data_IF_478291759998
#
_entry.id   IF_478291759998
#
_cell.length_a   1.000
_cell.length_b   1.000
_cell.length_c   1.000
_cell.angle_alpha   90.00
_cell.angle_beta   90.00
_cell.angle_gamma   90.00
#
_symmetry.space_group_name_H-M   'P 1'
#
loop_
_entity.id
_entity.type
_entity.pdbx_description
1 polymer ?
#
# COMPACT_ATOMS: atom_id res chain seq x y z
N UNK A 1 2.52 -11.03 -34.99
CA UNK A 1 2.19 -11.33 -33.89
C UNK A 1 0.76 -10.17 -33.91
N UNK A 2 -0.63 -10.84 -33.58
CA UNK A 2 -1.39 -10.01 -33.30
C UNK A 2 -1.45 -9.11 -32.24
N UNK A 3 -1.44 -7.82 -32.26
CA UNK A 3 -1.38 -6.97 -31.03
C UNK A 3 -2.43 -6.72 -29.71
N UNK A 4 -2.61 -6.68 -29.08
CA UNK A 4 -4.17 -6.79 -28.16
C UNK A 4 -5.02 -5.83 -28.71
N UNK A 5 -5.63 -5.72 -28.14
CA UNK A 5 -6.64 -5.06 -28.56
C UNK A 5 -6.64 -3.63 -28.03
N UNK A 6 -7.17 -2.30 -28.97
CA UNK A 6 -6.75 -1.05 -28.35
C UNK A 6 -7.08 -1.05 -26.73
N UNK A 7 -8.36 -1.52 -26.59
CA UNK A 7 -8.91 -1.64 -24.94
C UNK A 7 -8.22 -1.85 -23.77
N UNK A 8 -7.42 -3.19 -24.65
CA UNK A 8 -6.64 -3.98 -23.52
C UNK A 8 -5.18 -3.35 -23.38
N UNK A 9 -4.87 -2.66 -24.43
CA UNK A 9 -3.40 -1.66 -24.15
C UNK A 9 -3.80 -0.73 -23.34
N UNK A 10 -4.83 -0.07 -23.10
CA UNK A 10 -5.06 1.70 -22.69
C UNK A 10 -5.49 1.12 -21.21
N UNK A 11 -5.86 -0.53 -21.36
CA UNK A 11 -6.37 -1.01 -20.01
C UNK A 11 -4.67 -0.74 -18.76
N UNK A 12 -4.10 -1.76 -19.66
CA UNK A 12 -2.37 -1.55 -18.77
C UNK A 12 -1.52 -0.18 -18.76
N UNK A 13 -2.22 0.80 -19.79
CA UNK A 13 -1.71 1.77 -19.95
C UNK A 13 -1.69 2.57 -18.60
N UNK A 14 -3.16 2.60 -18.37
CA UNK A 14 -3.38 2.68 -17.37
C UNK A 14 -3.47 2.26 -15.95
N UNK A 15 -3.00 0.82 -16.28
CA UNK A 15 -2.65 0.60 -14.35
C UNK A 15 -1.22 0.67 -14.27
N UNK A 16 -0.23 1.17 -15.36
CA UNK A 16 0.86 1.41 -15.27
C UNK A 16 1.27 2.75 -14.78
N UNK A 17 0.59 3.36 -15.20
CA UNK A 17 0.68 5.34 -14.79
C UNK A 17 -0.25 4.92 -13.10
N UNK A 18 -0.98 4.21 -13.04
CA UNK A 18 -1.09 4.26 -11.42
C UNK A 18 -0.58 3.74 -10.20
N UNK A 19 0.61 2.69 -11.01
CA UNK A 19 1.70 2.11 -10.18
C UNK A 19 2.78 3.26 -9.96
N UNK A 20 3.15 3.85 -10.86
CA UNK A 20 3.83 4.46 -10.78
C UNK A 20 3.31 5.87 -9.92
N UNK A 21 2.28 6.11 -9.82
CA UNK A 21 1.79 7.51 -9.34
C UNK A 21 1.84 7.04 -7.56
N UNK A 22 1.43 5.54 -7.56
CA UNK A 22 1.61 5.30 -6.40
C UNK A 22 2.88 5.10 -5.18
N UNK A 23 4.11 4.70 -6.12
CA UNK A 23 5.12 4.95 -5.59
C UNK A 23 5.90 6.16 -5.44
N UNK A 24 5.28 7.45 -6.35
CA UNK A 24 5.93 8.85 -6.02
C UNK A 24 5.21 9.01 -4.73
N UNK A 25 3.90 8.93 -5.17
CA UNK A 25 3.03 9.70 -4.06
C UNK A 25 3.02 9.14 -2.16
N UNK A 26 3.27 7.95 -2.49
CA UNK A 26 2.74 7.15 -1.54
C UNK A 26 3.88 6.51 -0.73
N UNK A 27 4.80 5.86 -1.49
CA UNK A 27 6.42 5.14 -0.98
C UNK A 27 7.38 6.61 -0.89
N UNK A 28 7.95 7.58 -1.80
CA UNK A 28 8.58 8.69 -1.76
C UNK A 28 8.45 9.71 -0.95
N UNK A 29 7.43 10.41 -1.44
CA UNK A 29 7.89 12.02 -1.55
C UNK A 29 6.27 12.99 -0.63
N UNK A 30 5.15 12.24 -0.76
CA UNK A 30 3.99 13.05 -0.20
C UNK A 30 4.11 12.16 1.34
N UNK A 31 3.39 11.08 1.12
CA UNK A 31 2.97 10.31 2.88
C UNK A 31 4.46 10.38 3.71
N UNK A 32 5.53 10.42 3.38
CA UNK A 32 6.49 10.55 4.61
C UNK A 32 6.34 12.20 4.87
N UNK A 33 6.52 12.72 4.21
CA UNK A 33 6.50 14.00 4.55
C UNK A 33 5.19 14.98 5.22
N UNK A 34 4.19 14.17 4.94
CA UNK A 34 2.66 14.56 5.77
C UNK A 34 2.78 13.67 7.05
N UNK A 35 3.47 12.52 7.10
CA UNK A 35 3.54 12.00 8.23
C UNK A 35 4.69 12.58 8.80
N UNK A 36 5.49 12.82 8.53
CA UNK A 36 6.72 13.96 9.44
C UNK A 36 5.86 14.77 9.90
N UNK A 37 5.38 15.79 9.09
CA UNK A 37 4.29 17.04 9.44
C UNK A 37 3.53 17.10 11.18
N UNK A 38 2.55 15.89 10.35
CA UNK A 38 1.67 15.51 11.78
C UNK A 38 2.02 14.76 13.12
N UNK A 39 3.44 13.99 12.94
CA UNK A 39 4.25 13.27 13.68
C UNK A 39 5.14 14.53 14.05
N UNK A 40 5.15 15.72 14.01
CA UNK A 40 6.17 16.82 14.40
C UNK A 40 6.27 16.94 16.18
N UNK A 41 7.66 16.99 16.50
CA UNK A 41 7.91 17.37 17.95
C UNK A 41 6.72 18.52 18.65
N UNK A 42 6.25 19.25 17.80
CA UNK A 42 5.18 20.36 18.06
C UNK A 42 3.50 19.54 18.53
N UNK A 43 3.40 18.00 18.11
CA UNK A 43 2.90 17.42 18.47
C UNK A 43 2.36 16.30 19.47
N UNK A 44 3.57 15.81 18.97
CA UNK A 44 4.03 14.64 19.97
C UNK A 44 5.83 14.89 20.94
N UNK A 45 5.29 15.66 21.73
CA UNK A 45 7.24 15.80 22.69
C UNK A 45 7.75 14.24 23.21
N UNK A 46 7.10 13.41 23.54
CA UNK A 46 6.96 12.49 24.10
C UNK A 46 6.82 11.07 23.11
N UNK A 47 7.00 11.47 22.35
CA UNK A 47 6.72 10.04 21.05
C UNK A 47 5.74 9.71 20.52
N UNK A 48 5.54 8.78 19.56
CA UNK A 48 3.90 8.34 19.24
C UNK A 48 3.84 7.23 20.36
N UNK A 49 2.31 7.27 21.09
CA UNK A 49 1.65 5.63 21.80
C UNK A 49 1.27 4.91 20.57
N UNK A 50 2.25 4.13 20.37
CA UNK A 50 1.18 2.99 19.62
C UNK A 50 1.04 1.83 20.04
N UNK A 51 0.17 1.11 20.35
CA UNK A 51 -0.25 -0.01 20.89
C UNK A 51 0.32 -0.01 22.29
N UNK A 52 0.58 1.10 23.49
CA UNK A 52 0.88 1.39 24.35
C UNK A 52 2.32 1.13 24.28
N UNK A 53 3.31 1.56 23.55
CA UNK A 53 4.84 1.40 23.59
C UNK A 53 5.02 2.93 22.91
N UNK A 54 5.71 3.64 23.47
CA UNK A 54 6.55 4.81 22.81
C UNK A 54 7.79 4.52 21.59
N UNK A 55 7.19 5.14 20.57
CA UNK A 55 8.34 4.83 19.74
C UNK A 55 8.67 6.65 18.79
N UNK A 56 10.05 6.29 18.59
CA UNK A 56 10.25 7.13 17.89
C UNK A 56 9.50 7.95 16.16
N UNK A 57 8.98 8.79 16.19
CA UNK A 57 8.46 9.38 15.21
C UNK A 57 8.65 8.83 13.89
N UNK A 58 9.70 9.04 13.74
CA UNK A 58 10.08 7.93 12.10
C UNK A 58 10.29 6.85 12.10
N UNK A 59 10.93 5.93 13.08
CA UNK A 59 10.57 4.69 12.79
C UNK A 59 9.82 3.60 12.52
N UNK A 60 8.65 4.24 13.63
CA UNK A 60 6.86 3.67 13.53
C UNK A 60 6.57 3.19 12.11
N UNK A 61 6.61 3.95 11.15
CA UNK A 61 6.05 4.22 9.92
C UNK A 61 6.80 2.88 8.92
N UNK A 62 8.29 3.03 9.45
CA UNK A 62 9.18 1.44 8.76
C UNK A 62 9.37 0.10 9.32
N UNK A 63 8.80 0.17 10.30
CA UNK A 63 8.09 -0.73 11.29
C UNK A 63 6.90 -1.62 10.62
N UNK A 64 5.65 -0.62 10.62
CA UNK A 64 4.77 -1.13 10.04
C UNK A 64 4.71 -1.32 8.38
N UNK A 65 5.32 -0.55 7.74
CA UNK A 65 5.62 -1.12 6.66
C UNK A 65 6.56 -2.70 6.31
N UNK A 66 7.38 -2.60 6.82
CA UNK A 66 7.99 -3.75 7.33
C UNK A 66 7.16 -5.43 7.70
N UNK A 67 6.53 -4.49 8.64
CA UNK A 67 5.51 -5.55 8.79
C UNK A 67 4.44 -6.64 7.72
N UNK A 68 4.22 -4.93 7.08
CA UNK A 68 3.26 -5.35 5.76
C UNK A 68 4.34 -6.36 4.38
N UNK A 69 5.23 -6.00 4.46
CA UNK A 69 5.79 -6.81 3.75
C UNK A 69 6.28 -8.34 3.90
N UNK A 70 6.15 -7.99 5.53
CA UNK A 70 6.32 -9.88 6.04
C UNK A 70 5.22 -10.52 5.76
N UNK A 71 3.86 -9.77 5.99
CA UNK A 71 2.40 -10.70 5.76
C UNK A 71 2.32 -10.61 3.86
N UNK A 72 2.68 -10.02 3.27
CA UNK A 72 2.89 -10.02 1.65
C UNK A 72 3.62 -10.63 1.51
N UNK A 73 5.19 -11.10 1.81
CA UNK A 73 5.81 -12.35 1.19
C UNK A 73 5.14 -13.91 1.94
N UNK A 74 4.62 -14.12 3.31
CA UNK A 74 4.34 -14.80 3.88
C UNK A 74 3.07 -15.55 2.64
N UNK A 75 1.87 -14.69 2.48
CA UNK A 75 0.92 -14.70 1.48
C UNK A 75 1.38 -14.73 0.06
N UNK A 76 2.12 -14.70 -0.05
CA UNK A 76 2.87 -14.54 -2.02
C UNK A 76 2.30 -15.98 -2.31
N UNK A 77 3.23 -16.75 -1.77
CA UNK A 77 2.84 -18.44 -2.87
C UNK A 77 2.17 -19.10 -2.11
N UNK A 78 0.79 -18.58 -1.42
CA UNK A 78 -0.25 -19.24 -1.25
C UNK A 78 -1.57 -18.51 -2.29
N UNK A 79 -1.23 -16.90 -2.48
CA UNK A 79 -2.14 -16.26 -3.32
C UNK A 79 -1.58 -16.59 -4.79
N UNK A 80 -0.57 -17.02 -5.16
CA UNK A 80 0.11 -17.28 -6.50
C UNK A 80 -0.01 -18.87 -6.84
N UNK A 81 -0.17 -19.83 -5.66
CA UNK A 81 -0.52 -20.97 -6.42
C UNK A 81 -2.45 -21.10 -6.35
N UNK A 82 -2.89 -20.48 -5.40
CA UNK A 82 -4.63 -19.96 -5.64
C UNK A 82 -4.90 -19.76 -7.02
N UNK A 83 -4.32 -18.84 -7.40
CA UNK A 83 -4.51 -17.95 -8.70
C UNK A 83 -4.25 -18.77 -9.73
N UNK A 84 -2.93 -19.85 -9.94
CA UNK A 84 -2.76 -20.70 -11.28
C UNK A 84 -3.87 -21.75 -11.18
N UNK A 85 -4.48 -22.36 -9.77
CA UNK A 85 -5.04 -22.95 -9.53
C UNK A 85 -6.53 -23.23 -10.15
N UNK A 86 -7.03 -21.86 -9.87
CA UNK A 86 -8.50 -21.51 -10.45
C UNK A 86 -8.49 -20.77 -11.98
N UNK A 87 -7.08 -20.25 -12.61
CA UNK A 87 -7.39 -19.30 -13.51
C UNK A 87 -7.55 -18.27 -13.74
N UNK A 88 -7.44 -17.42 -12.30
CA UNK A 88 -8.39 -16.50 -12.05
C UNK A 88 -7.33 -15.06 -11.58
N UNK A 89 -6.37 -15.26 -11.98
CA UNK A 89 -5.40 -13.98 -11.24
C UNK A 89 -5.65 -12.65 -11.79
N UNK A 90 -6.69 -12.29 -13.04
CA UNK A 90 -7.38 -10.99 -13.00
C UNK A 90 -8.33 -10.99 -11.95
N UNK A 91 -8.66 -11.55 -11.21
CA UNK A 91 -9.69 -11.34 -9.79
C UNK A 91 -8.68 -11.06 -8.84
N UNK A 92 -7.85 -11.52 -9.21
CA UNK A 92 -6.62 -11.13 -7.50
C UNK A 92 -6.61 -9.79 -7.86
N UNK A 93 -5.63 -9.92 -8.91
CA UNK A 93 -5.10 -8.02 -9.38
C UNK A 93 -6.33 -7.07 -8.87
N UNK A 94 -7.53 -7.30 -9.11
CA UNK A 94 -8.59 -6.78 -8.96
C UNK A 94 -8.84 -6.22 -7.58
N UNK A 95 -8.62 -7.09 -6.75
CA UNK A 95 -8.95 -7.23 -5.73
C UNK A 95 -8.00 -6.00 -4.49
N UNK A 96 -6.85 -6.69 -4.45
CA UNK A 96 -5.66 -5.53 -4.14
C UNK A 96 -5.17 -4.50 -4.77
N UNK A 97 -5.78 -4.47 -6.29
CA UNK A 97 -5.70 -2.57 -6.51
C UNK A 97 -7.34 -1.83 -5.77
N UNK A 98 -8.01 -2.60 -6.15
CA UNK A 98 -9.84 -2.13 -5.01
C UNK A 98 -8.78 -1.76 -3.28
N UNK A 99 -8.48 -3.09 -2.76
CA UNK A 99 -8.11 -3.00 -1.35
C UNK A 99 -6.96 -1.32 -0.91
N UNK A 100 -5.90 -1.51 -2.19
CA UNK A 100 -4.94 -0.25 -2.23
C UNK A 100 -5.54 1.06 -2.15
N UNK A 101 -6.79 1.22 -3.37
CA UNK A 101 -6.87 2.32 -3.49
C UNK A 101 -8.29 2.73 -2.10
N UNK A 102 -9.13 1.75 -1.92
CA UNK A 102 -9.79 1.89 -0.56
C UNK A 102 -9.01 2.72 0.31
N UNK A 103 -7.91 2.35 0.38
CA UNK A 103 -6.38 2.12 2.13
C UNK A 103 -6.16 3.89 1.57
N UNK A 104 -5.87 4.01 -0.02
CA UNK A 104 -5.15 5.45 0.08
C UNK A 104 -6.70 6.76 0.36
N UNK A 105 -7.61 6.16 -0.43
CA UNK A 105 -9.11 6.82 0.05
C UNK A 105 -9.08 7.09 1.27
N UNK A 106 -9.37 6.20 2.25
CA UNK A 106 -9.41 6.26 3.75
C UNK A 106 -7.97 6.98 4.63
N UNK A 107 -7.05 7.43 3.83
CA UNK A 107 -5.85 7.83 4.12
C UNK A 107 -6.39 9.77 4.22
N UNK A 108 -6.85 9.81 3.65
CA UNK A 108 -7.41 11.08 3.86
C UNK A 108 -8.09 11.43 5.10
N UNK A 109 -8.63 10.82 6.01
CA UNK A 109 -8.80 10.85 7.17
C UNK A 109 -7.32 10.53 8.60
N UNK A 110 -6.51 10.82 7.78
CA UNK A 110 -5.47 10.67 8.79
C UNK A 110 -5.20 12.05 9.44
N UNK A 111 -5.40 12.07 10.68
CA UNK A 111 -5.27 13.75 11.81
C UNK A 111 -4.42 12.80 12.62
N UNK A 112 -3.82 14.02 13.42
CA UNK A 112 -3.14 13.71 14.55
C UNK A 112 -3.54 13.16 15.46
N UNK A 113 -5.19 12.61 15.69
CA UNK A 113 -5.76 12.24 16.81
C UNK A 113 -5.79 10.85 16.16
N UNK A 114 -5.80 10.33 15.02
CA UNK A 114 -6.05 9.08 13.96
C UNK A 114 -4.74 8.72 13.64
N UNK A 115 -3.56 8.69 14.53
CA UNK A 115 -2.13 8.69 13.76
C UNK A 115 -2.34 6.50 13.23
N UNK A 116 -2.97 6.00 13.91
CA UNK A 116 -2.75 4.13 14.11
C UNK A 116 -3.94 4.14 13.03
N UNK A 117 -5.07 4.77 12.76
CA UNK A 117 -5.80 4.69 11.39
C UNK A 117 -4.69 4.95 10.20
N UNK A 118 -4.12 5.59 9.73
CA UNK A 118 -3.51 5.90 8.82
C UNK A 118 -2.43 5.17 8.66
N UNK A 119 -1.35 4.95 9.50
CA UNK A 119 -0.33 4.08 9.54
C UNK A 119 -1.17 2.84 9.20
N UNK A 120 -1.98 2.32 9.93
CA UNK A 120 -2.76 0.72 9.09
C UNK A 120 -3.33 1.06 7.37
N UNK A 121 -4.03 2.20 7.01
CA UNK A 121 -3.84 2.73 6.21
C UNK A 121 -2.74 2.41 5.40
N UNK A 122 -1.30 3.06 5.18
CA UNK A 122 -0.77 2.79 5.02
C UNK A 122 -0.06 1.50 4.74
N UNK A 123 -0.19 0.57 5.63
CA UNK A 123 0.12 -0.86 5.42
C UNK A 123 -0.82 -1.63 4.44
N UNK A 124 -2.01 -1.45 4.58
CA UNK A 124 -2.72 -1.96 3.91
C UNK A 124 -2.59 -1.42 2.47
N UNK A 125 -2.58 -0.10 1.95
CA UNK A 125 -1.92 0.49 1.12
C UNK A 125 -0.39 -0.18 0.02
N UNK A 126 0.33 -0.79 1.13
CA UNK A 126 1.68 -0.81 0.48
C UNK A 126 1.10 -2.43 0.55
N UNK A 127 -0.03 -3.81 1.02
CA UNK A 127 0.25 -4.93 0.94
C UNK A 127 -0.66 -4.50 -0.47
N UNK A 128 -1.78 -3.88 -0.76
CA UNK A 128 -2.58 -3.46 -2.25
C UNK A 128 -1.86 -3.59 -3.31
N UNK A 129 -0.67 -2.83 -3.40
CA UNK A 129 0.15 -2.75 -4.29
C UNK A 129 0.70 -3.90 -4.96
N UNK A 130 2.13 -4.03 -3.21
CA UNK A 130 2.78 -5.08 -3.75
C UNK A 130 2.36 -6.62 -3.91
N UNK A 131 0.81 -6.43 -3.49
CA UNK A 131 0.18 -7.73 -3.62
C UNK A 131 0.04 -8.19 -5.22
N UNK A 132 -0.60 -6.59 -5.53
CA UNK A 132 -1.17 -6.70 -7.00
C UNK A 132 0.01 -6.76 -8.03
N UNK A 133 0.95 -6.40 -8.02
CA UNK A 133 2.83 -6.47 -8.14
C UNK A 133 2.93 -7.94 -8.76
N UNK A 134 2.25 -8.56 -7.62
CA UNK A 134 2.77 -10.36 -8.31
C UNK A 134 2.01 -11.01 -9.30
N UNK A 135 0.84 -10.57 -9.31
CA UNK A 135 -0.46 -11.07 -10.37
C UNK A 135 0.23 -10.39 -11.30
N UNK A 136 0.77 -8.94 -11.64
CA UNK A 136 1.12 -8.06 -12.51
C UNK A 136 2.39 -9.09 -13.44
N UNK A 137 3.31 -9.20 -12.69
CA UNK A 137 4.11 -9.60 -13.30
C UNK A 137 4.05 -11.30 -13.88
N UNK A 138 3.37 -11.83 -13.77
CA UNK A 138 2.69 -13.59 -14.21
C UNK A 138 1.58 -13.83 -14.80
#
# INVERSE_FOLDING_TARGET
>A
MQTASKKVITGWAMYDWANSVYNLVITTTFFPAYYAAITSLKNFPDGITFLGRHFVNTELKDYVLAFGFLVIALLSPILSSMADYRGNKKNFMRFFCYLGAASCSLMYFFDKDHVTLGLMCFMFAGIGFYGSQVFYNS
#
